data_IF_850274676523
#
_entry.id   IF_850274676523
#
_cell.length_a   1.000
_cell.length_b   1.000
_cell.length_c   1.000
_cell.angle_alpha   90.00
_cell.angle_beta   90.00
_cell.angle_gamma   90.00
#
_symmetry.space_group_name_H-M   'P 1'
#
loop_
_entity.id
_entity.type
_entity.pdbx_description
1 polymer ?
#
# COMPACT_ATOMS: atom_id res chain seq x y z
N UNK A 1 -4.99 -25.77 -5.70
CA UNK A 1 -6.06 -24.23 -6.01
C UNK A 1 -4.94 -23.08 -5.97
N UNK A 2 -4.30 -22.84 -7.74
CA UNK A 2 -3.72 -21.45 -8.20
C UNK A 2 -4.22 -20.21 -7.72
N UNK A 3 -4.41 -19.59 -6.95
CA UNK A 3 -5.11 -17.99 -6.77
C UNK A 3 -3.77 -17.13 -7.60
N UNK A 4 -3.93 -16.83 -9.01
CA UNK A 4 -3.31 -16.00 -9.78
C UNK A 4 -3.97 -14.70 -9.57
N UNK A 5 -3.48 -14.06 -7.94
CA UNK A 5 -3.72 -12.67 -8.09
C UNK A 5 -2.44 -12.01 -9.28
N UNK A 6 -3.35 -11.70 -10.74
CA UNK A 6 -3.17 -10.80 -11.83
C UNK A 6 -3.52 -9.48 -10.81
N UNK A 7 -2.24 -8.61 -10.11
CA UNK A 7 -2.43 -7.69 -9.97
C UNK A 7 -2.15 -6.89 -10.76
N UNK A 8 -3.20 -6.66 -12.23
CA UNK A 8 -3.08 -5.65 -13.68
C UNK A 8 -3.69 -4.62 -13.12
N UNK A 9 -2.84 -4.00 -12.50
CA UNK A 9 -3.12 -2.35 -12.75
C UNK A 9 -1.81 -1.19 -12.27
N UNK A 10 -0.95 -1.97 -12.63
CA UNK A 10 0.65 -1.04 -12.86
C UNK A 10 0.91 -0.85 -14.32
N UNK A 11 -0.29 -0.36 -15.13
CA UNK A 11 0.35 -0.49 -16.20
C UNK A 11 -0.28 0.58 -17.33
N UNK A 12 -0.85 1.46 -16.96
CA UNK A 12 -1.54 2.78 -17.06
C UNK A 12 -1.37 4.05 -16.97
N UNK A 13 0.01 3.90 -16.06
CA UNK A 13 0.89 5.24 -15.62
C UNK A 13 2.18 5.81 -16.65
N UNK A 14 1.85 4.97 -17.32
CA UNK A 14 3.74 5.29 -18.46
C UNK A 14 3.22 6.21 -19.28
N UNK A 15 3.14 7.86 -19.36
CA UNK A 15 3.37 8.34 -20.26
C UNK A 15 2.26 9.04 -20.64
N UNK A 16 2.62 10.48 -18.93
CA UNK A 16 2.22 11.77 -18.59
C UNK A 16 3.06 12.38 -18.03
N UNK A 17 4.63 12.65 -18.89
CA UNK A 17 5.46 13.39 -18.84
C UNK A 17 5.16 15.00 -18.40
N UNK A 18 4.07 15.16 -17.45
CA UNK A 18 3.63 16.50 -17.24
C UNK A 18 4.94 17.05 -16.00
N UNK A 19 5.39 18.40 -16.19
CA UNK A 19 6.31 18.71 -15.13
C UNK A 19 6.30 18.51 -14.02
N UNK A 20 7.04 17.55 -13.16
CA UNK A 20 6.71 17.09 -11.84
C UNK A 20 6.90 18.21 -11.21
N UNK A 21 5.78 17.99 -10.04
CA UNK A 21 5.78 18.82 -8.64
C UNK A 21 4.35 18.93 -8.09
N UNK A 22 3.15 18.96 -8.98
CA UNK A 22 1.63 18.69 -8.13
C UNK A 22 1.70 17.31 -8.19
N UNK A 23 1.50 16.50 -8.99
CA UNK A 23 1.22 15.14 -9.04
C UNK A 23 2.00 14.04 -7.73
N UNK A 24 3.45 14.24 -7.27
CA UNK A 24 4.33 13.68 -6.30
C UNK A 24 3.60 14.39 -5.15
N UNK A 25 3.25 15.57 -4.84
CA UNK A 25 3.15 16.14 -3.92
C UNK A 25 1.40 16.03 -3.54
N UNK A 26 0.55 15.41 -4.70
CA UNK A 26 -0.69 14.82 -4.08
C UNK A 26 -0.59 13.43 -3.63
N UNK A 27 0.27 12.89 -4.50
CA UNK A 27 0.40 11.43 -4.40
C UNK A 27 0.85 11.35 -2.85
N UNK A 28 1.78 11.98 -2.77
CA UNK A 28 2.47 12.10 -1.02
C UNK A 28 1.31 11.92 -0.14
N UNK A 29 0.69 13.30 -0.27
CA UNK A 29 -0.67 13.67 0.72
C UNK A 29 -1.81 12.59 0.47
N UNK A 30 -2.23 12.05 -0.32
CA UNK A 30 -3.20 10.82 -0.71
C UNK A 30 -2.75 9.23 0.42
N UNK A 31 -1.58 9.40 -0.07
CA UNK A 31 -0.50 8.13 0.77
C UNK A 31 -0.68 8.69 2.32
N UNK A 32 0.17 9.50 2.47
CA UNK A 32 0.17 9.96 3.90
C UNK A 32 -1.54 9.90 4.41
N UNK A 33 -2.71 10.11 4.01
CA UNK A 33 -3.88 10.02 4.39
C UNK A 33 -4.23 8.59 4.83
N UNK A 34 -4.02 7.59 3.78
CA UNK A 34 -4.38 6.28 3.70
C UNK A 34 -3.56 5.90 5.10
N UNK A 35 -2.29 5.98 4.88
CA UNK A 35 -1.18 5.54 5.71
C UNK A 35 -2.07 5.95 7.30
N UNK A 36 -2.11 7.32 7.84
CA UNK A 36 -2.84 7.41 9.09
C UNK A 36 -3.99 6.82 9.32
N UNK A 37 -4.80 6.55 8.43
CA UNK A 37 -6.09 5.80 8.48
C UNK A 37 -5.97 4.44 9.00
N UNK A 38 -5.22 3.47 8.23
CA UNK A 38 -4.71 2.47 8.79
C UNK A 38 -3.93 2.36 10.10
N UNK A 39 -2.99 2.70 10.10
CA UNK A 39 -2.88 3.32 11.73
C UNK A 39 -3.33 3.36 13.05
N UNK A 40 -4.55 4.17 12.23
CA UNK A 40 -5.20 4.45 13.77
C UNK A 40 -6.42 3.53 13.63
N UNK A 41 -6.58 2.15 12.82
CA UNK A 41 -6.82 1.15 14.21
C UNK A 41 -6.28 0.37 14.32
N UNK A 42 -4.99 0.58 14.84
CA UNK A 42 -4.46 -0.33 15.88
C UNK A 42 -3.50 -1.63 15.17
N UNK A 43 -2.78 -2.24 15.39
CA UNK A 43 -1.89 -3.33 15.31
C UNK A 43 -2.61 -4.48 14.62
N UNK A 44 -2.33 -5.27 13.22
CA UNK A 44 -3.03 -6.04 12.58
C UNK A 44 -2.42 -7.86 12.85
N UNK A 45 -1.48 -7.42 14.25
CA UNK A 45 -0.74 -8.75 14.40
C UNK A 45 -1.04 -8.13 16.31
N UNK A 46 -1.12 -9.62 16.60
CA UNK A 46 -1.05 -9.29 18.36
C UNK A 46 0.39 -9.62 18.67
N UNK A 47 0.30 -10.19 20.60
CA UNK A 47 1.72 -9.61 21.00
C UNK A 47 2.69 -10.87 20.67
N UNK A 48 1.89 -12.29 20.59
CA UNK A 48 2.81 -13.29 19.52
C UNK A 48 3.03 -13.63 18.60
N UNK A 49 1.93 -12.79 17.56
CA UNK A 49 2.50 -13.04 16.09
C UNK A 49 3.54 -12.11 15.78
N UNK A 50 4.03 -11.31 16.12
CA UNK A 50 4.71 -10.09 16.59
C UNK A 50 5.73 -10.48 16.84
N UNK A 51 6.26 -11.30 17.88
CA UNK A 51 7.38 -11.87 18.88
C UNK A 51 8.28 -13.23 17.57
N UNK A 52 7.31 -13.71 17.08
CA UNK A 52 7.56 -14.81 16.12
C UNK A 52 7.56 -13.66 14.87
N UNK A 53 7.80 -12.99 14.44
CA UNK A 53 8.02 -12.14 13.25
C UNK A 53 9.62 -11.43 13.36
N UNK A 54 9.81 -11.38 14.54
CA UNK A 54 10.67 -10.25 15.17
C UNK A 54 11.83 -11.36 15.14
N UNK A 55 11.60 -12.22 16.28
CA UNK A 55 12.20 -13.58 16.19
C UNK A 55 13.35 -14.43 15.04
N UNK A 56 12.06 -14.40 13.66
CA UNK A 56 12.97 -14.59 12.47
C UNK A 56 13.41 -13.62 11.10
N UNK A 57 12.75 -12.38 11.77
CA UNK A 57 13.53 -11.64 10.72
C UNK A 57 14.96 -11.19 11.56
N UNK A 58 14.96 -11.57 13.07
CA UNK A 58 16.10 -10.78 13.20
C UNK A 58 15.77 -9.72 14.16
N UNK A 59 14.66 -9.07 14.72
CA UNK A 59 14.68 -7.50 15.52
C UNK A 59 14.87 -8.04 16.50
N UNK A 60 14.99 -6.70 17.20
CA UNK A 60 14.80 -6.53 18.86
C UNK A 60 13.60 -6.60 18.71
N UNK A 61 13.26 -7.45 20.12
CA UNK A 61 11.68 -7.62 20.71
C UNK A 61 11.20 -6.32 21.03
N UNK A 62 10.15 -6.23 20.41
CA UNK A 62 8.87 -4.87 20.66
C UNK A 62 9.77 -3.84 19.80
N UNK A 63 10.58 -3.61 18.75
CA UNK A 63 11.27 -2.81 17.63
C UNK A 63 10.34 -3.08 16.58
N UNK A 64 9.48 -3.90 16.24
CA UNK A 64 8.15 -4.02 15.08
C UNK A 64 7.05 -3.85 15.68
N UNK A 65 6.79 -2.74 14.33
CA UNK A 65 5.07 -1.54 14.97
C UNK A 65 3.72 -2.74 14.51
N UNK A 66 4.41 -4.19 14.01
CA UNK A 66 3.33 -4.59 12.96
C UNK A 66 2.33 -4.19 12.45
N UNK A 67 2.79 -2.81 11.41
CA UNK A 67 2.28 -2.51 10.22
C UNK A 67 2.84 -2.98 8.99
N UNK A 68 4.14 -2.79 9.17
CA UNK A 68 4.69 -2.68 7.64
C UNK A 68 5.18 -4.64 7.58
N UNK A 69 4.56 -4.94 6.05
CA UNK A 69 4.95 -6.17 6.21
C UNK A 69 5.14 -6.44 4.17
N UNK A 70 5.69 -7.10 3.76
CA UNK A 70 6.58 -7.36 2.53
C UNK A 70 6.30 -8.70 1.71
N UNK A 71 5.32 -9.17 1.10
CA UNK A 71 4.90 -10.73 0.79
C UNK A 71 5.29 -10.39 -0.68
N UNK A 72 6.02 -11.15 -1.00
CA UNK A 72 6.35 -11.35 -3.00
C UNK A 72 5.89 -13.10 -2.85
N UNK A 73 5.08 -13.10 -3.50
CA UNK A 73 4.41 -14.88 -3.61
C UNK A 73 4.67 -15.53 -2.43
N UNK A 74 5.48 -16.64 -2.05
CA UNK A 74 5.73 -17.31 -0.78
C UNK A 74 7.48 -16.23 0.41
N UNK A 75 7.43 -15.62 -0.34
CA UNK A 75 8.55 -15.22 0.06
C UNK A 75 8.36 -13.58 1.01
N UNK A 76 8.60 -13.69 2.30
CA UNK A 76 8.18 -12.51 3.11
C UNK A 76 9.43 -11.78 2.97
N UNK A 77 9.41 -10.34 2.93
CA UNK A 77 10.76 -9.83 2.82
C UNK A 77 10.63 -8.79 4.41
N UNK A 78 11.26 -8.92 5.29
CA UNK A 78 11.57 -8.40 6.40
C UNK A 78 12.11 -7.10 6.04
N UNK A 79 11.70 -5.71 6.95
CA UNK A 79 12.55 -4.14 6.66
C UNK A 79 13.69 -4.40 6.49
N UNK A 80 14.39 -4.95 7.32
CA UNK A 80 15.99 -4.69 7.38
C UNK A 80 16.37 -5.65 5.68
N UNK A 81 15.63 -5.54 5.19
CA UNK A 81 15.86 -6.05 3.90
C UNK A 81 16.03 -8.08 3.90
N UNK A 82 16.11 -8.64 5.13
CA UNK A 82 16.10 -10.10 4.92
C UNK A 82 14.48 -10.79 4.10
N UNK A 83 15.19 -11.63 3.52
CA UNK A 83 14.04 -12.25 3.04
C UNK A 83 13.82 -14.04 3.20
N UNK A 84 12.77 -14.06 3.79
CA UNK A 84 12.48 -15.70 4.39
C UNK A 84 11.08 -16.04 4.01
N UNK A 85 11.32 -17.59 3.44
CA UNK A 85 10.45 -18.55 3.54
C UNK A 85 10.12 -19.63 4.23
N UNK A 86 9.33 -18.86 5.68
CA UNK A 86 8.71 -19.69 6.65
C UNK A 86 7.45 -19.81 6.61
N UNK A 87 6.89 -21.22 6.94
CA UNK A 87 5.88 -21.70 7.06
C UNK A 87 4.97 -21.20 8.44
N UNK A 88 4.96 -20.50 9.37
CA UNK A 88 4.64 -20.24 10.80
C UNK A 88 4.44 -18.75 10.12
N UNK A 89 5.42 -17.81 9.57
CA UNK A 89 5.52 -16.67 9.01
C UNK A 89 4.06 -16.44 8.22
N UNK A 90 3.60 -17.56 7.14
CA UNK A 90 2.95 -17.30 6.24
C UNK A 90 1.52 -17.79 7.05
N UNK A 91 1.30 -18.71 7.91
CA UNK A 91 0.12 -18.95 8.74
C UNK A 91 -0.41 -17.98 9.56
N UNK A 92 0.82 -17.02 9.97
CA UNK A 92 0.68 -15.12 10.64
C UNK A 92 -0.27 -14.48 9.59
N UNK A 93 0.47 -14.06 8.42
CA UNK A 93 0.06 -13.38 7.47
C UNK A 93 -1.22 -13.72 6.71
N UNK A 94 -1.34 -15.13 6.64
CA UNK A 94 -2.87 -15.80 6.00
C UNK A 94 -4.11 -15.65 6.86
N UNK A 95 -3.87 -15.39 8.36
CA UNK A 95 -4.75 -14.83 9.35
C UNK A 95 -4.87 -13.72 9.36
N UNK A 96 -4.11 -12.55 9.18
CA UNK A 96 -3.77 -11.24 9.40
C UNK A 96 -4.69 -10.91 7.79
N UNK A 97 -4.50 -11.35 6.98
CA UNK A 97 -5.16 -11.19 5.39
C UNK A 97 -6.28 -10.53 5.80
N UNK A 98 -7.39 -11.27 5.86
CA UNK A 98 -9.20 -10.73 6.08
C UNK A 98 -9.27 -9.77 6.99
N UNK A 99 -8.15 -9.46 7.93
CA UNK A 99 -8.39 -8.12 8.71
C UNK A 99 -7.61 -7.12 7.96
N UNK A 100 -6.66 -7.29 7.54
CA UNK A 100 -5.78 -6.24 6.20
C UNK A 100 -6.75 -5.78 5.42
N UNK A 101 -7.17 -6.51 4.56
CA UNK A 101 -8.17 -6.35 3.54
C UNK A 101 -9.61 -5.56 3.96
N UNK A 102 -10.07 -6.17 5.07
CA UNK A 102 -11.43 -5.45 5.68
C UNK A 102 -11.19 -3.80 5.47
N UNK A 103 -9.89 -3.46 6.46
CA UNK A 103 -9.49 -2.53 7.33
C UNK A 103 -9.22 -1.39 5.70
N UNK A 104 -8.53 -1.90 4.99
CA UNK A 104 -8.24 -1.39 3.51
C UNK A 104 -9.56 -0.72 2.86
N UNK A 105 -10.36 -1.79 2.64
CA UNK A 105 -11.44 -1.61 1.96
C UNK A 105 -13.04 -0.46 2.95
N UNK A 106 -12.41 -0.39 4.37
CA UNK A 106 -13.39 0.29 4.86
C UNK A 106 -12.74 2.19 5.46
N UNK A 107 -11.22 1.99 5.03
CA UNK A 107 -10.42 3.52 4.51
C UNK A 107 -10.58 4.18 3.26
N UNK A 108 -10.71 2.78 2.30
CA UNK A 108 -11.00 3.64 1.07
C UNK A 108 -12.72 3.81 1.11
N UNK A 109 -13.14 3.39 1.48
CA UNK A 109 -14.57 4.13 1.53
C UNK A 109 -14.64 5.19 2.37
N UNK A 110 -13.86 5.83 3.56
CA UNK A 110 -13.88 7.08 4.02
C UNK A 110 -14.07 8.30 2.72
N UNK A 111 -15.46 9.17 3.36
CA UNK A 111 -15.35 10.00 2.29
C UNK A 111 -14.35 11.28 2.03
N UNK A 112 -13.16 11.50 2.79
CA UNK A 112 -12.56 12.19 2.83
C UNK A 112 -11.44 11.68 1.97
N UNK A 113 -11.40 10.14 1.75
CA UNK A 113 -10.35 9.40 1.00
C UNK A 113 -10.93 9.66 -0.73
N UNK A 114 -12.29 9.08 -0.46
CA UNK A 114 -12.56 8.83 -1.83
C UNK A 114 -12.75 10.45 -2.86
N UNK A 115 -12.71 11.65 -1.26
CA UNK A 115 -13.24 12.92 -2.32
C UNK A 115 -11.92 13.50 -2.82
N UNK A 116 -10.69 13.25 -2.00
CA UNK A 116 -9.15 13.29 -2.33
C UNK A 116 -8.93 12.58 -4.04
N UNK A 117 -9.47 11.14 -3.79
CA UNK A 117 -8.90 10.66 -4.93
C UNK A 117 -9.89 11.22 -6.23
N UNK A 118 -11.25 11.67 -5.61
CA UNK A 118 -11.50 12.20 -7.02
C UNK A 118 -10.97 13.51 -7.13
N UNK A 119 -10.92 14.45 -6.49
CA UNK A 119 -9.54 15.45 -6.83
C UNK A 119 -8.89 15.41 -7.55
N UNK A 120 -7.57 14.36 -7.21
CA UNK A 120 -6.77 13.83 -8.15
C UNK A 120 -7.01 13.70 -9.87
N UNK A 121 -8.13 12.97 -9.90
CA UNK A 121 -8.68 12.53 -10.84
C UNK A 121 -9.03 13.29 -11.64
N UNK A 122 -9.78 14.04 -11.36
CA UNK A 122 -10.21 15.49 -11.97
C UNK A 122 -9.26 16.79 -12.30
N UNK A 123 -8.13 16.65 -11.37
CA UNK A 123 -6.97 17.34 -12.03
C UNK A 123 -6.53 16.66 -13.24
N UNK A 124 -5.82 15.53 -12.68
CA UNK A 124 -5.23 14.80 -14.20
C UNK A 124 -6.43 14.90 -15.30
N UNK A 125 -7.35 14.50 -15.40
CA UNK A 125 -8.29 14.60 -16.39
C UNK A 125 -8.47 16.27 -17.09
N UNK A 126 -8.18 16.98 -16.47
CA UNK A 126 -8.42 18.53 -16.84
C UNK A 126 -7.24 18.68 -17.72
N UNK A 127 -6.07 18.03 -17.08
CA UNK A 127 -4.51 18.64 -17.42
C UNK A 127 -4.40 17.76 -18.81
N UNK A 128 -5.02 17.29 -18.91
CA UNK A 128 -4.95 16.10 -20.15
C UNK A 128 -5.78 16.53 -21.11
N UNK A 129 -6.68 17.32 -21.31
CA UNK A 129 -7.64 17.96 -21.68
C UNK A 129 -6.98 19.56 -22.29
N UNK A 130 -6.23 20.03 -21.35
CA UNK A 130 -5.56 21.10 -21.68
C UNK A 130 -4.39 21.06 -22.46
N UNK A 131 -3.76 19.53 -22.31
CA UNK A 131 -2.67 19.54 -23.11
C UNK A 131 -2.85 19.03 -24.50
N UNK A 132 -4.40 18.50 -24.95
CA UNK A 132 -4.90 18.11 -26.44
C UNK A 132 -5.46 19.40 -27.11
N UNK A 133 -5.75 20.15 -26.38
CA UNK A 133 -6.19 21.52 -27.28
C UNK A 133 -5.10 22.50 -27.60
N UNK A 134 -3.80 22.20 -26.62
CA UNK A 134 -2.17 23.36 -27.70
C UNK A 134 -2.31 22.69 -28.73
N UNK A 135 -2.24 23.22 -29.55
CA UNK A 135 -2.20 23.19 -31.45
C UNK A 135 -0.24 22.69 -30.89
N UNK A 136 0.18 21.31 -31.77
CA UNK A 136 1.54 21.12 -32.24
C UNK A 136 1.74 22.45 -32.99
N UNK A 137 2.87 23.55 -31.91
CA UNK A 137 3.52 24.67 -32.82
C UNK A 137 4.84 23.90 -34.18
#
# INVERSE_FOLDING_TARGET
>A
MNVRILLASAALLASFSSPGGAAENDGDRLGGMISAAIRSGGPFFDAADRAVIERKCGYDAGSWDGIELSMVGDTFRCTNGRELIDPEVRAIVHRAEPLIEKRVQAVMARPEIAAEIDRIANEAAGAALAALDKPAG
#
